data_IF_310196015717
#
_entry.id   IF_310196015717
#
_cell.length_a   1.000
_cell.length_b   1.000
_cell.length_c   1.000
_cell.angle_alpha   90.00
_cell.angle_beta   90.00
_cell.angle_gamma   90.00
#
_symmetry.space_group_name_H-M   'P 1'
#
loop_
_entity.id
_entity.type
_entity.pdbx_description
1 polymer ?
#
# COMPACT_ATOMS: atom_id res chain seq x y z
N UNK A 1 -15.98 37.04 25.78
CA UNK A 1 -16.89 36.08 26.50
C UNK A 1 -16.42 34.82 26.46
N UNK A 2 -15.66 34.80 27.34
CA UNK A 2 -14.15 33.37 27.27
C UNK A 2 -14.74 32.56 28.29
N UNK A 3 -15.77 31.55 27.40
CA UNK A 3 -16.37 30.49 28.37
C UNK A 3 -15.85 28.90 27.69
N UNK A 4 -16.00 28.05 28.34
CA UNK A 4 -15.46 26.59 27.91
C UNK A 4 -16.61 25.70 28.49
N UNK A 5 -17.13 24.96 27.04
CA UNK A 5 -18.30 23.97 27.36
C UNK A 5 -17.56 22.60 28.09
N UNK A 6 -17.78 21.65 29.12
CA UNK A 6 -16.92 20.12 28.94
C UNK A 6 -17.98 19.44 29.56
N UNK A 7 -18.52 18.11 29.27
CA UNK A 7 -18.78 17.39 29.69
C UNK A 7 -18.39 16.37 30.32
N UNK A 8 -18.19 15.62 31.78
CA UNK A 8 -18.10 14.48 32.46
C UNK A 8 -18.11 13.27 31.79
N UNK A 9 -19.39 13.28 31.21
CA UNK A 9 -19.74 11.99 30.64
C UNK A 9 -20.42 12.25 29.32
N UNK A 10 -20.78 11.71 28.26
CA UNK A 10 -21.35 11.30 27.25
C UNK A 10 -21.98 9.89 27.09
N UNK A 11 -23.16 9.85 27.15
CA UNK A 11 -24.20 8.55 26.83
C UNK A 11 -24.40 8.21 25.48
N UNK A 12 -23.56 7.56 24.85
CA UNK A 12 -23.97 7.31 23.22
C UNK A 12 -24.54 6.05 23.00
N UNK A 13 -25.44 5.58 22.59
CA UNK A 13 -26.39 4.79 22.06
C UNK A 13 -26.38 4.51 20.73
N UNK A 14 -25.45 3.47 20.35
CA UNK A 14 -25.66 2.19 19.59
C UNK A 14 -26.53 1.49 18.96
N UNK A 15 -27.72 2.06 17.93
CA UNK A 15 -28.39 1.12 17.81
C UNK A 15 -28.16 0.83 16.18
N UNK A 16 -27.76 -0.54 16.36
CA UNK A 16 -27.42 -1.25 15.39
C UNK A 16 -28.13 -2.49 14.79
N UNK A 17 -28.59 -2.37 13.83
CA UNK A 17 -29.76 -3.70 13.19
C UNK A 17 -28.09 -4.78 12.99
N UNK A 18 -28.21 -5.59 13.52
CA UNK A 18 -27.63 -7.31 13.19
C UNK A 18 -28.32 -7.58 11.94
N UNK A 19 -27.57 -8.16 10.53
CA UNK A 19 -28.45 -8.75 9.61
C UNK A 19 -29.57 -9.80 10.00
N UNK A 20 -30.19 -9.98 9.89
CA UNK A 20 -31.46 -10.58 9.65
C UNK A 20 -31.05 -11.96 10.05
N UNK A 21 -30.23 -12.08 9.24
CA UNK A 21 -29.11 -13.50 8.96
C UNK A 21 -27.38 -12.64 9.17
N UNK A 22 -27.09 -12.92 10.20
CA UNK A 22 -26.01 -13.27 10.10
C UNK A 22 -24.73 -13.80 9.39
N UNK A 23 -23.97 -13.50 8.38
CA UNK A 23 -23.03 -14.60 7.39
C UNK A 23 -22.83 -15.45 9.07
N UNK A 24 -23.45 -16.48 9.67
CA UNK A 24 -22.60 -17.87 10.65
C UNK A 24 -22.70 -18.95 9.41
N UNK A 25 -21.43 -18.64 8.93
CA UNK A 25 -20.68 -19.71 8.01
C UNK A 25 -20.33 -20.89 9.59
N UNK A 26 -21.28 -21.33 9.95
CA UNK A 26 -21.33 -22.29 10.85
C UNK A 26 -20.69 -24.07 10.12
N UNK A 27 -19.63 -23.19 9.35
CA UNK A 27 -18.97 -24.50 8.21
C UNK A 27 -18.11 -25.26 8.66
N UNK A 28 -17.77 -26.34 8.85
CA UNK A 28 -16.73 -26.83 9.20
C UNK A 28 -15.48 -26.62 8.05
N UNK A 29 -15.64 -26.29 7.30
CA UNK A 29 -14.59 -25.84 5.63
C UNK A 29 -14.15 -24.02 6.23
N UNK A 30 -14.62 -22.87 7.25
CA UNK A 30 -14.29 -21.84 7.51
C UNK A 30 -12.78 -21.71 7.42
N UNK A 31 -12.81 -20.54 6.50
CA UNK A 31 -11.41 -20.53 6.33
C UNK A 31 -10.83 -18.96 6.58
N UNK A 32 -9.27 -18.57 6.68
CA UNK A 32 -9.28 -17.31 7.13
C UNK A 32 -8.24 -16.44 5.49
N UNK A 33 -8.04 -16.73 5.48
CA UNK A 33 -6.88 -16.92 4.35
C UNK A 33 -7.36 -16.87 2.65
N UNK A 34 -7.68 -16.80 1.73
CA UNK A 34 -7.27 -16.42 0.01
C UNK A 34 -6.48 -16.29 -0.64
N UNK A 35 -5.67 -17.52 -0.73
CA UNK A 35 -4.38 -17.03 -2.08
C UNK A 35 -5.06 -17.13 -3.63
N UNK A 36 -4.97 -16.09 -4.22
CA UNK A 36 -5.15 -16.37 -5.24
C UNK A 36 -3.83 -15.89 -6.00
N UNK A 37 -3.33 -17.30 -7.27
CA UNK A 37 -2.20 -17.03 -8.17
C UNK A 37 -2.44 -17.60 -9.96
N UNK A 38 -1.47 -17.38 -10.61
CA UNK A 38 -2.02 -18.29 -12.47
C UNK A 38 -1.38 -19.21 -11.65
N UNK A 39 -2.12 -20.63 -12.17
CA UNK A 39 -1.93 -21.90 -11.96
C UNK A 39 0.15 -22.28 -11.97
N UNK A 40 0.72 -21.29 -13.11
CA UNK A 40 2.44 -21.20 -12.88
C UNK A 40 3.02 -21.43 -11.65
N UNK A 41 1.84 -20.91 -10.56
CA UNK A 41 2.89 -20.21 -9.17
C UNK A 41 2.68 -21.61 -8.23
N UNK A 42 1.79 -22.55 -8.82
CA UNK A 42 1.10 -23.43 -7.48
C UNK A 42 2.35 -23.98 -6.54
N UNK A 43 3.85 -24.31 -7.21
CA UNK A 43 4.73 -25.06 -6.45
C UNK A 43 5.50 -24.16 -5.71
N UNK A 44 5.58 -23.38 -6.17
CA UNK A 44 5.97 -22.28 -5.40
C UNK A 44 5.61 -21.64 -4.42
N UNK A 45 3.96 -21.62 -4.13
CA UNK A 45 2.98 -20.94 -3.26
C UNK A 45 2.37 -21.84 -2.06
N UNK A 46 2.43 -23.63 -2.71
CA UNK A 46 2.27 -24.28 -1.50
C UNK A 46 3.08 -24.60 -0.48
N UNK A 47 4.27 -23.62 0.38
CA UNK A 47 4.80 -24.11 1.06
C UNK A 47 4.48 -22.27 2.15
N UNK A 48 4.16 -21.89 1.54
CA UNK A 48 3.27 -20.57 1.99
C UNK A 48 1.81 -20.77 2.70
N UNK A 49 1.11 -21.49 1.74
CA UNK A 49 -0.68 -22.23 2.03
C UNK A 49 -0.14 -23.14 3.35
N UNK A 50 0.73 -23.97 3.08
CA UNK A 50 1.15 -24.42 4.54
C UNK A 50 1.73 -24.43 5.65
N UNK A 51 2.56 -23.46 5.79
CA UNK A 51 3.07 -22.47 6.74
C UNK A 51 1.76 -22.13 6.98
N UNK A 52 1.02 -21.12 6.79
CA UNK A 52 -0.03 -20.35 7.46
C UNK A 52 -1.41 -21.12 8.17
N UNK A 53 -1.37 -22.29 7.40
CA UNK A 53 -2.17 -23.88 8.34
C UNK A 53 -1.57 -24.03 9.32
N UNK A 54 0.09 -24.04 9.06
CA UNK A 54 0.60 -24.88 10.82
C UNK A 54 0.27 -24.07 11.69
N UNK A 55 0.43 -22.15 11.33
CA UNK A 55 0.62 -21.27 12.53
C UNK A 55 -1.31 -20.83 12.71
N UNK A 56 -1.89 -21.64 12.12
CA UNK A 56 -3.67 -21.69 12.37
C UNK A 56 -4.15 -20.47 12.11
N UNK A 57 -3.31 -19.84 10.57
CA UNK A 57 -4.73 -19.30 9.88
C UNK A 57 -4.90 -19.91 8.59
N UNK A 58 -6.47 -20.58 8.57
CA UNK A 58 -6.70 -21.37 7.70
C UNK A 58 -6.24 -20.73 6.53
N UNK A 59 -5.74 -21.49 5.32
CA UNK A 59 -5.26 -21.01 3.80
C UNK A 59 -5.94 -21.97 3.38
N UNK A 60 -6.42 -21.63 1.89
CA UNK A 60 -6.18 -22.52 0.75
C UNK A 60 -5.99 -21.29 -0.38
N UNK A 61 -6.07 -22.05 -1.43
CA UNK A 61 -5.38 -21.46 -2.60
C UNK A 61 -6.18 -22.14 -3.81
N UNK A 62 -6.37 -20.55 -4.70
CA UNK A 62 -6.98 -21.19 -5.88
C UNK A 62 -6.13 -20.73 -7.15
N UNK A 63 -5.82 -21.46 -8.30
CA UNK A 63 -5.72 -20.26 -9.53
C UNK A 63 -6.45 -19.90 -10.16
N UNK A 64 -5.72 -18.60 -10.82
CA UNK A 64 -6.71 -17.69 -11.72
C UNK A 64 -7.48 -18.48 -12.74
N UNK A 65 -7.32 -19.83 -13.01
CA UNK A 65 -7.42 -20.27 -14.49
C UNK A 65 -8.95 -21.58 -14.01
N UNK A 66 -8.84 -21.64 -12.99
CA UNK A 66 -10.29 -22.22 -11.59
C UNK A 66 -11.07 -21.14 -11.85
N UNK A 67 -10.80 -19.98 -11.21
CA UNK A 67 -11.64 -18.98 -11.35
C UNK A 67 -12.67 -18.64 -12.36
N UNK A 68 -11.65 -18.24 -13.21
CA UNK A 68 -12.20 -18.16 -14.84
C UNK A 68 -13.05 -19.15 -15.42
N UNK A 69 -12.69 -20.65 -15.25
CA UNK A 69 -13.67 -21.75 -15.39
C UNK A 69 -15.41 -21.86 -14.45
N UNK A 70 -14.99 -21.42 -13.56
CA UNK A 70 -16.08 -21.18 -12.69
C UNK A 70 -16.91 -19.97 -12.84
N UNK A 71 -16.01 -18.67 -12.83
CA UNK A 71 -17.03 -17.38 -12.72
C UNK A 71 -16.61 -16.91 -14.06
N UNK A 72 -18.16 -16.94 -14.36
CA UNK A 72 -17.96 -15.93 -15.85
C UNK A 72 -18.77 -14.99 -16.17
N UNK A 73 -19.67 -14.94 -14.98
CA UNK A 73 -21.17 -13.97 -15.34
C UNK A 73 -20.29 -12.22 -15.05
N UNK A 74 -19.23 -12.38 -14.65
CA UNK A 74 -18.21 -11.09 -14.67
C UNK A 74 -18.41 -10.43 -15.74
N UNK A 75 -18.21 -8.93 -15.95
CA UNK A 75 -17.91 -8.10 -17.09
C UNK A 75 -16.44 -8.26 -17.84
N UNK A 76 -15.36 -8.47 -16.60
CA UNK A 76 -14.04 -8.44 -17.23
C UNK A 76 -13.75 -9.88 -16.26
N UNK A 77 -12.16 -10.51 -16.44
CA UNK A 77 -11.21 -11.22 -15.47
C UNK A 77 -11.15 -10.47 -13.98
N UNK A 78 -11.24 -9.20 -13.79
CA UNK A 78 -11.06 -8.58 -12.65
C UNK A 78 -12.56 -8.45 -12.29
N UNK A 79 -13.12 -8.52 -12.51
CA UNK A 79 -15.25 -9.01 -11.75
C UNK A 79 -14.82 -9.73 -11.65
N UNK A 80 -14.41 -11.00 -12.21
CA UNK A 80 -14.66 -12.61 -12.68
C UNK A 80 -14.09 -12.49 -10.98
N UNK A 81 -12.70 -12.39 -10.62
CA UNK A 81 -11.52 -12.47 -9.23
C UNK A 81 -12.31 -11.62 -8.35
N UNK A 82 -13.15 -10.76 -8.63
CA UNK A 82 -14.12 -9.90 -6.83
C UNK A 82 -15.22 -10.51 -6.86
N UNK A 83 -15.98 -11.08 -7.91
CA UNK A 83 -17.08 -11.91 -7.40
C UNK A 83 -16.84 -13.44 -7.16
N UNK A 84 -15.85 -13.87 -7.13
CA UNK A 84 -14.94 -15.24 -6.84
C UNK A 84 -14.62 -14.63 -5.16
N UNK A 85 -14.04 -13.76 -4.63
CA UNK A 85 -13.62 -13.09 -3.71
C UNK A 85 -14.97 -13.18 -2.80
N UNK A 86 -16.02 -12.44 -3.49
CA UNK A 86 -17.54 -12.25 -2.45
C UNK A 86 -17.92 -13.91 -2.90
N UNK A 87 -17.91 -15.05 -2.96
CA UNK A 87 -18.50 -16.24 -2.67
C UNK A 87 -17.31 -16.81 -1.87
N UNK A 88 -16.34 -16.45 -1.90
CA UNK A 88 -15.48 -17.33 -0.88
C UNK A 88 -15.98 -16.44 0.91
N UNK A 89 -16.06 -14.87 0.73
CA UNK A 89 -16.28 -14.22 2.07
C UNK A 89 -17.80 -15.19 2.31
N UNK A 90 -19.06 -14.93 1.36
CA UNK A 90 -20.20 -15.53 2.00
C UNK A 90 -20.55 -17.41 2.57
N UNK A 91 -19.53 -17.99 1.57
CA UNK A 91 -19.57 -19.36 1.70
C UNK A 91 -18.65 -19.93 3.07
N UNK A 92 -17.38 -19.08 2.77
CA UNK A 92 -16.06 -19.74 3.70
C UNK A 92 -15.69 -18.99 4.58
N UNK A 93 -16.12 -17.68 4.90
CA UNK A 93 -16.04 -16.84 5.96
C UNK A 93 -14.42 -15.67 5.87
N UNK A 94 -13.99 -15.53 4.69
CA UNK A 94 -12.50 -15.23 4.28
C UNK A 94 -12.47 -13.76 4.90
N UNK A 95 -11.14 -13.43 5.74
CA UNK A 95 -11.03 -11.61 6.24
C UNK A 95 -9.78 -11.49 5.38
N UNK A 96 -8.91 -12.41 4.44
CA UNK A 96 -8.02 -12.20 4.44
C UNK A 96 -7.61 -12.51 2.42
N UNK A 97 -6.66 -11.49 1.56
CA UNK A 97 -6.38 -12.39 0.47
C UNK A 97 -5.27 -11.64 -0.55
N UNK A 98 -4.62 -13.12 -0.37
CA UNK A 98 -3.21 -12.76 -1.20
C UNK A 98 -3.41 -12.79 -2.52
N UNK A 99 -2.79 -11.75 -3.15
CA UNK A 99 -2.59 -11.90 -4.47
C UNK A 99 -1.35 -11.68 -4.81
N UNK A 100 -0.98 -12.96 -5.93
CA UNK A 100 0.44 -13.16 -6.25
C UNK A 100 -0.05 -13.30 -7.60
N UNK A 101 0.92 -11.92 -8.19
CA UNK A 101 1.39 -12.21 -9.64
C UNK A 101 1.25 -10.65 -9.96
N UNK A 102 2.25 -10.27 -11.08
CA UNK A 102 2.37 -8.74 -11.61
C UNK A 102 2.42 -8.93 -12.90
N UNK A 103 3.31 -8.14 -13.50
CA UNK A 103 3.42 -8.16 -15.24
C UNK A 103 3.85 -9.82 -15.57
N UNK A 104 3.86 -9.88 -16.77
CA UNK A 104 4.00 -10.86 -17.13
C UNK A 104 5.72 -10.42 -18.11
N UNK A 105 6.64 -10.45 -16.77
CA UNK A 105 8.13 -10.92 -17.52
C UNK A 105 8.13 -8.45 -17.27
N UNK A 106 8.55 -8.44 -18.46
CA UNK A 106 8.99 -6.90 -18.78
C UNK A 106 8.09 -6.41 -19.87
N UNK A 107 6.71 -7.18 -20.18
CA UNK A 107 5.91 -6.61 -20.71
C UNK A 107 4.74 -5.64 -20.32
N UNK A 108 3.42 -5.84 -20.79
CA UNK A 108 2.22 -5.33 -20.52
C UNK A 108 1.02 -6.41 -19.88
N UNK A 109 1.49 -7.23 -20.14
CA UNK A 109 0.10 -8.04 -20.14
C UNK A 109 0.16 -8.91 -18.81
N UNK A 110 -1.01 -9.05 -17.54
CA UNK A 110 -0.69 -9.55 -16.50
C UNK A 110 -0.78 -10.80 -16.24
N UNK A 111 -0.19 -11.62 -15.34
CA UNK A 111 -0.36 -12.70 -14.32
C UNK A 111 -1.76 -13.00 -13.87
N UNK A 112 -1.74 -11.96 -13.29
CA UNK A 112 -2.81 -11.60 -12.09
C UNK A 112 -2.89 -9.78 -12.23
N UNK A 113 -4.67 -9.82 -13.00
CA UNK A 113 -4.71 -8.56 -13.30
C UNK A 113 -5.16 -7.48 -12.72
N UNK A 114 -4.87 -5.90 -12.45
CA UNK A 114 -5.35 -5.48 -11.68
C UNK A 114 -6.71 -4.40 -11.73
N UNK A 115 -7.13 -3.43 -11.27
CA UNK A 115 -8.57 -2.41 -11.63
C UNK A 115 -7.39 -1.41 -11.79
N UNK A 116 -7.86 -0.77 -12.99
CA UNK A 116 -7.01 1.22 -13.03
C UNK A 116 -8.47 1.72 -12.66
N UNK A 117 -7.85 2.88 -11.98
CA UNK A 117 -8.74 3.95 -11.23
C UNK A 117 -8.31 5.34 -11.74
N UNK A 118 -9.23 6.33 -12.05
CA UNK A 118 -9.24 7.61 -13.02
C UNK A 118 -9.22 8.57 -11.26
N UNK A 119 -8.27 9.36 -11.43
CA UNK A 119 -8.90 11.09 -10.75
C UNK A 119 -8.55 12.10 -11.95
N UNK A 120 -8.67 13.22 -11.17
CA UNK A 120 -8.94 14.15 -12.57
C UNK A 120 -7.56 14.64 -12.84
N UNK A 121 -6.34 14.22 -12.31
CA UNK A 121 -4.82 14.16 -12.40
C UNK A 121 -4.28 13.36 -13.94
N UNK A 122 -4.80 11.82 -13.39
CA UNK A 122 -3.85 10.83 -13.96
C UNK A 122 -4.92 9.24 -13.82
N UNK A 123 -3.98 8.14 -14.06
CA UNK A 123 -5.28 6.78 -14.14
C UNK A 123 -3.93 6.06 -12.95
N UNK A 124 -4.35 5.79 -12.27
CA UNK A 124 -3.39 4.63 -11.51
C UNK A 124 -3.89 3.19 -11.12
N UNK A 125 -3.45 2.32 -10.42
CA UNK A 125 -3.74 0.84 -10.20
C UNK A 125 -4.09 0.79 -8.89
N UNK A 126 -5.54 0.47 -8.70
CA UNK A 126 -5.98 -0.01 -7.53
C UNK A 126 -6.52 -1.51 -7.25
N UNK A 127 -5.76 -1.90 -6.10
CA UNK A 127 -6.22 -2.99 -5.87
C UNK A 127 -7.29 -3.10 -4.40
N UNK A 128 -7.34 -1.81 -3.87
CA UNK A 128 -9.03 -1.87 -2.98
C UNK A 128 -9.68 -2.14 -3.69
N UNK A 129 -10.14 -2.21 -5.12
CA UNK A 129 -11.08 -3.19 -6.12
C UNK A 129 -11.68 -4.52 -5.77
N UNK A 130 -10.20 -5.42 -5.38
CA UNK A 130 -10.27 -6.40 -5.12
C UNK A 130 -11.32 -6.80 -3.30
N UNK A 131 -10.76 -5.61 -2.74
CA UNK A 131 -11.17 -5.43 -1.10
C UNK A 131 -12.47 -4.74 -0.84
N UNK A 132 -13.01 -4.14 -1.70
CA UNK A 132 -14.11 -3.15 -1.69
C UNK A 132 -15.41 -4.22 -2.27
N UNK A 133 -16.11 -4.94 -1.68
CA UNK A 133 -16.81 -5.91 -1.78
C UNK A 133 -18.10 -5.76 -2.36
N UNK A 134 -19.25 -4.94 -1.11
CA UNK A 134 -20.09 -4.80 -0.98
C UNK A 134 -20.16 -2.81 -1.03
N UNK A 135 -22.04 -2.85 -1.16
CA UNK A 135 -21.92 -1.60 -0.96
C UNK A 135 -23.45 -0.78 -0.16
N UNK A 136 -23.64 -0.11 0.79
CA UNK A 136 -25.18 -0.28 1.36
C UNK A 136 -26.12 0.60 0.45
N UNK A 137 -27.30 0.29 -0.10
CA UNK A 137 -28.22 0.59 -0.82
C UNK A 137 -29.79 0.79 -0.50
N UNK A 138 -29.78 1.71 0.55
CA UNK A 138 -31.20 1.71 1.44
C UNK A 138 -31.46 0.48 2.40
N UNK A 139 -30.29 0.38 2.81
CA UNK A 139 -30.45 -0.53 4.26
C UNK A 139 -29.69 -1.62 3.85
N UNK A 140 -29.36 -2.10 2.72
CA UNK A 140 -29.57 -3.62 1.59
C UNK A 140 -27.44 -3.53 0.45
N UNK A 141 -26.89 -4.64 1.47
CA UNK A 141 -26.15 -4.41 1.04
C UNK A 141 -25.88 -5.37 -0.14
N UNK A 142 -25.17 -4.93 -1.40
CA UNK A 142 -24.95 -5.06 -2.86
C UNK A 142 -24.12 -5.40 -3.41
N UNK A 143 -23.51 -6.20 -4.28
CA UNK A 143 -22.14 -6.41 -4.80
C UNK A 143 -21.96 -4.07 -5.74
N UNK A 144 -20.70 -4.24 -5.00
CA UNK A 144 -19.62 -2.97 -5.65
C UNK A 144 -19.06 -3.20 -6.61
N UNK A 145 -19.38 -2.30 -7.93
CA UNK A 145 -18.94 -2.84 -9.07
C UNK A 145 -17.83 -2.04 -9.49
N UNK A 146 -18.10 -0.81 -8.52
CA UNK A 146 -16.65 0.66 -9.46
C UNK A 146 -17.59 0.93 -10.74
N UNK A 147 -19.02 0.44 -11.11
CA UNK A 147 -19.84 1.10 -12.32
C UNK A 147 -20.84 1.89 -11.78
N UNK A 148 -20.94 2.39 -11.25
CA UNK A 148 -22.01 2.66 -10.77
C UNK A 148 -23.22 3.27 -11.44
N UNK A 149 -22.82 4.01 -12.59
CA UNK A 149 -23.05 4.49 -13.68
C UNK A 149 -23.60 3.82 -14.95
N UNK A 150 -23.41 2.32 -15.07
CA UNK A 150 -23.78 1.19 -15.39
C UNK A 150 -23.06 1.46 -17.13
N UNK A 151 -22.19 2.29 -17.38
CA UNK A 151 -21.10 2.23 -18.71
C UNK A 151 -20.15 1.57 -18.77
N UNK A 152 -19.41 0.50 -18.18
CA UNK A 152 -18.66 -0.52 -18.56
C UNK A 152 -17.63 0.59 -18.31
N UNK A 153 -17.21 1.37 -17.68
CA UNK A 153 -16.20 1.76 -17.52
C UNK A 153 -16.13 2.33 -15.80
N UNK A 154 -14.91 1.66 -15.40
CA UNK A 154 -15.09 1.22 -13.59
C UNK A 154 -13.63 2.48 -13.26
N UNK A 155 -14.46 2.55 -11.82
CA UNK A 155 -13.96 3.93 -11.48
C UNK A 155 -13.28 5.00 -12.17
N UNK A 156 -14.79 5.09 -12.62
CA UNK A 156 -14.36 7.22 -13.22
C UNK A 156 -14.24 8.09 -12.31
N UNK A 157 -13.90 9.11 -12.43
CA UNK A 157 -13.91 10.42 -11.49
C UNK A 157 -12.73 11.35 -12.46
N UNK A 158 -13.41 11.75 -12.87
CA UNK A 158 -13.04 12.99 -13.95
C UNK A 158 -14.06 14.37 -13.59
N UNK A 159 -13.90 15.66 -14.11
CA UNK A 159 -14.34 16.85 -14.04
C UNK A 159 -16.08 16.41 -14.98
N UNK A 160 -16.41 15.64 -15.81
CA UNK A 160 -17.59 14.89 -15.93
C UNK A 160 -17.77 13.80 -15.55
N UNK A 161 -17.06 13.05 -15.45
CA UNK A 161 -17.70 11.84 -15.10
C UNK A 161 -17.51 11.50 -13.72
N UNK A 162 -18.21 10.64 -13.06
CA UNK A 162 -18.18 10.61 -11.44
C UNK A 162 -18.68 8.70 -11.11
N UNK A 163 -18.35 7.69 -11.22
CA UNK A 163 -18.64 6.83 -10.16
C UNK A 163 -19.07 7.06 -8.94
N UNK A 164 -19.74 6.59 -8.29
CA UNK A 164 -20.35 6.84 -7.14
C UNK A 164 -19.37 5.48 -6.24
N UNK A 165 -18.97 4.78 -5.51
CA UNK A 165 -18.51 3.97 -4.91
C UNK A 165 -17.94 4.14 -3.10
N UNK A 166 -18.48 2.77 -3.10
CA UNK A 166 -18.32 2.62 -1.17
C UNK A 166 -16.63 3.35 -0.79
N UNK A 167 -15.85 2.41 -1.16
CA UNK A 167 -14.77 2.63 -0.62
C UNK A 167 -14.20 1.99 0.28
N UNK A 168 -14.94 1.15 1.44
CA UNK A 168 -14.49 0.91 2.50
C UNK A 168 -13.80 -0.97 2.34
N UNK A 169 -12.75 -1.34 2.21
CA UNK A 169 -12.41 -2.99 2.37
C UNK A 169 -13.54 -3.89 3.47
N UNK A 170 -13.99 -4.68 2.46
CA UNK A 170 -14.72 -5.86 3.35
C UNK A 170 -13.64 -6.67 3.70
N UNK A 171 -12.68 -6.53 2.93
CA UNK A 171 -11.43 -8.11 3.45
C UNK A 171 -10.30 -7.32 2.71
N UNK A 172 -9.46 -8.01 3.60
CA UNK A 172 -8.12 -7.47 3.65
C UNK A 172 -7.22 -7.62 2.24
N UNK A 173 -6.90 -7.17 1.74
CA UNK A 173 -5.89 -7.57 0.42
C UNK A 173 -4.90 -6.97 0.43
N UNK A 174 -3.56 -7.44 0.01
CA UNK A 174 -1.98 -7.20 -0.30
C UNK A 174 -1.51 -8.41 -1.52
N UNK A 175 -0.87 -7.56 -2.14
CA UNK A 175 -0.21 -7.93 -3.19
C UNK A 175 1.69 -8.71 -3.48
N UNK A 176 1.98 -9.67 -3.40
CA UNK A 176 2.76 -9.69 -4.31
C UNK A 176 3.35 -9.86 -5.46
N UNK A 177 3.83 -8.67 -6.15
CA UNK A 177 3.36 -8.08 -7.67
C UNK A 177 4.99 -9.25 -8.22
N UNK A 178 4.95 -10.35 -8.31
CA UNK A 178 5.57 -11.26 -8.76
C UNK A 178 5.44 -11.96 -10.26
N UNK A 179 7.09 -11.48 -11.06
CA UNK A 179 6.69 -11.91 -12.40
C UNK A 179 7.26 -13.18 -12.91
N UNK A 180 7.69 -14.14 -12.03
CA UNK A 180 8.50 -15.17 -12.06
C UNK A 180 8.25 -16.07 -10.93
N UNK A 181 8.67 -17.51 -11.12
CA UNK A 181 8.58 -18.33 -10.27
C UNK A 181 9.64 -17.94 -8.99
N UNK A 182 10.79 -17.78 -9.27
CA UNK A 182 11.89 -17.45 -8.30
C UNK A 182 11.50 -16.67 -7.54
N UNK A 183 11.23 -14.88 -8.42
CA UNK A 183 10.35 -13.97 -7.11
C UNK A 183 9.14 -14.58 -6.01
N UNK A 184 8.30 -15.57 -6.22
CA UNK A 184 7.42 -15.98 -5.53
C UNK A 184 8.32 -16.73 -4.60
N UNK A 185 9.06 -17.57 -4.96
CA UNK A 185 9.84 -18.75 -3.87
C UNK A 185 10.51 -17.76 -2.90
N UNK A 186 11.70 -16.59 -3.76
CA UNK A 186 12.16 -15.33 -2.82
C UNK A 186 11.04 -14.80 -2.14
N UNK A 187 9.85 -14.16 -2.04
CA UNK A 187 8.87 -13.42 -0.95
C UNK A 187 8.38 -14.25 0.00
N UNK A 188 7.67 -15.97 -0.80
CA UNK A 188 7.31 -16.66 0.22
C UNK A 188 8.37 -17.19 1.40
N UNK A 189 9.91 -17.22 0.69
CA UNK A 189 10.57 -17.69 2.00
C UNK A 189 11.04 -16.60 3.10
N UNK A 190 10.73 -15.35 2.30
CA UNK A 190 11.20 -14.12 3.58
C UNK A 190 9.78 -13.91 4.20
N UNK A 191 8.63 -14.82 3.88
CA UNK A 191 7.38 -14.09 4.84
C UNK A 191 7.57 -15.34 5.93
N UNK A 192 7.49 -16.88 5.21
CA UNK A 192 8.12 -18.04 5.95
C UNK A 192 9.05 -17.54 7.35
N UNK A 193 10.24 -17.14 6.85
CA UNK A 193 11.33 -16.90 7.90
C UNK A 193 10.76 -15.87 8.81
N UNK A 194 9.90 -14.86 8.19
CA UNK A 194 9.87 -13.64 9.33
C UNK A 194 8.89 -14.33 10.18
N UNK A 195 7.95 -14.91 9.73
CA UNK A 195 6.20 -15.39 10.73
C UNK A 195 6.94 -16.57 11.84
N UNK A 196 8.14 -17.79 11.00
CA UNK A 196 8.52 -18.69 11.54
C UNK A 196 8.30 -18.75 13.50
N UNK A 197 9.27 -17.24 13.87
CA UNK A 197 9.82 -17.13 15.24
C UNK A 197 9.40 -15.91 15.77
N UNK A 198 8.58 -15.38 16.79
CA UNK A 198 8.76 -14.17 16.88
C UNK A 198 10.23 -13.44 17.09
N UNK A 199 10.05 -12.29 16.59
CA UNK A 199 11.38 -11.10 16.31
C UNK A 199 11.87 -10.54 17.37
N UNK A 200 13.15 -10.56 17.38
CA UNK A 200 13.76 -9.95 19.05
C UNK A 200 13.18 -8.18 18.69
N UNK A 201 13.32 -7.88 20.21
CA UNK A 201 12.29 -7.00 20.45
C UNK A 201 13.28 -5.93 20.28
N UNK A 202 15.34 -6.01 20.58
CA UNK A 202 15.97 -4.91 20.13
C UNK A 202 15.75 -4.36 18.85
N UNK A 203 15.13 -5.32 17.71
CA UNK A 203 15.08 -4.45 16.39
C UNK A 203 13.11 -4.20 16.16
N UNK A 204 12.71 -5.37 16.46
CA UNK A 204 10.93 -5.08 16.21
C UNK A 204 10.63 -3.80 16.74
N UNK A 205 10.98 -3.87 18.10
CA UNK A 205 10.57 -2.19 19.14
C UNK A 205 11.49 -0.95 18.66
N UNK A 206 12.14 -0.97 17.59
CA UNK A 206 12.28 0.19 17.02
C UNK A 206 12.00 0.61 15.38
N UNK A 207 11.76 2.15 15.33
CA UNK A 207 10.94 2.68 14.25
C UNK A 207 11.76 3.46 13.98
N UNK A 208 12.03 3.93 12.61
CA UNK A 208 12.60 4.88 11.90
C UNK A 208 11.56 5.95 11.62
N UNK A 209 12.05 7.59 11.59
CA UNK A 209 10.71 8.09 11.33
C UNK A 209 11.70 8.89 10.20
N UNK A 210 11.65 9.38 9.12
CA UNK A 210 12.65 9.58 7.91
C UNK A 210 11.68 10.41 7.30
N UNK A 211 12.20 12.10 7.23
CA UNK A 211 11.26 12.95 6.35
C UNK A 211 12.41 14.64 6.27
N UNK A 212 12.28 15.16 6.05
CA UNK A 212 12.09 16.90 5.66
C UNK A 212 10.73 17.49 4.93
N UNK A 213 11.01 18.50 4.62
CA UNK A 213 10.13 19.56 3.56
C UNK A 213 9.80 19.10 2.74
N UNK A 214 8.32 18.45 2.54
CA UNK A 214 7.71 17.85 1.39
C UNK A 214 7.11 18.52 0.55
N UNK A 215 6.77 19.45 0.88
CA UNK A 215 5.95 21.40 -0.21
C UNK A 215 6.76 22.34 -0.14
N UNK A 216 8.18 22.40 -0.35
CA UNK A 216 8.88 23.31 -0.27
C UNK A 216 8.87 24.47 -1.24
N UNK A 217 8.10 24.23 -2.04
CA UNK A 217 7.14 25.50 -2.98
C UNK A 217 6.38 25.92 -2.50
N UNK A 218 5.54 25.68 -1.27
CA UNK A 218 4.42 25.96 -0.98
C UNK A 218 4.39 27.18 -0.34
N UNK A 219 4.95 28.74 -1.16
CA UNK A 219 5.12 29.45 -0.45
C UNK A 219 5.88 29.82 0.88
N UNK A 220 5.86 30.86 1.87
CA UNK A 220 6.70 30.18 3.00
C UNK A 220 6.62 28.97 3.55
N UNK A 221 7.47 28.92 4.49
CA UNK A 221 8.33 27.55 5.39
C UNK A 221 6.90 27.17 6.30
N UNK A 222 6.18 26.83 6.29
CA UNK A 222 5.49 26.28 7.63
C UNK A 222 5.69 25.02 8.73
N UNK A 223 6.21 24.33 7.82
CA UNK A 223 6.95 23.27 8.71
C UNK A 223 7.88 22.23 7.64
N UNK A 224 7.67 21.08 8.13
CA UNK A 224 8.52 19.84 7.61
C UNK A 224 7.71 18.71 7.90
N UNK A 225 6.43 18.68 6.47
CA UNK A 225 5.26 17.60 6.73
C UNK A 225 5.69 16.53 7.01
N UNK A 226 7.14 15.92 6.53
CA UNK A 226 7.09 13.96 6.60
C UNK A 226 7.25 14.18 8.03
N UNK A 227 8.47 15.30 8.95
CA UNK A 227 8.73 15.27 9.94
C UNK A 227 7.25 15.37 11.23
N UNK A 228 6.29 16.24 10.89
CA UNK A 228 4.95 16.29 11.86
C UNK A 228 4.10 15.00 11.62
N UNK A 229 4.53 14.32 10.42
CA UNK A 229 3.64 13.27 9.82
C UNK A 229 4.04 11.60 10.28
N UNK A 230 5.73 11.38 10.42
CA UNK A 230 6.19 10.70 10.71
C UNK A 230 6.32 10.61 12.71
N UNK A 231 6.15 11.48 13.40
CA UNK A 231 6.31 11.93 14.43
C UNK A 231 5.05 11.91 15.17
N UNK A 232 3.55 12.08 14.56
CA UNK A 232 2.58 11.40 15.05
C UNK A 232 2.18 10.32 14.99
N UNK A 233 2.71 9.94 13.91
CA UNK A 233 2.73 8.24 14.10
C UNK A 233 3.78 7.19 15.06
N UNK A 234 5.08 8.13 15.27
CA UNK A 234 5.63 7.70 16.77
C UNK A 234 4.94 8.00 17.98
N UNK A 235 3.68 8.89 18.14
CA UNK A 235 3.07 9.09 19.22
C UNK A 235 1.87 8.09 19.47
N UNK A 236 1.65 6.90 18.32
CA UNK A 236 0.67 5.76 18.64
C UNK A 236 1.69 4.59 18.84
N UNK A 237 2.84 4.73 18.86
CA UNK A 237 3.96 3.68 19.03
C UNK A 237 4.36 3.61 20.16
N UNK A 238 3.51 3.60 21.27
CA UNK A 238 3.97 3.30 22.88
C UNK A 238 4.75 2.24 22.94
N UNK A 239 6.05 1.99 23.71
CA UNK A 239 6.72 0.88 23.83
C UNK A 239 7.84 0.61 23.34
N UNK A 240 7.71 1.76 22.00
CA UNK A 240 9.07 1.84 20.83
C UNK A 240 10.02 2.84 21.31
N UNK A 241 11.55 2.18 20.76
CA UNK A 241 12.34 3.31 20.34
C UNK A 241 12.27 3.87 19.17
N UNK A 242 13.08 4.89 19.00
CA UNK A 242 12.76 6.02 17.83
C UNK A 242 14.17 7.05 17.15
N UNK A 243 14.39 6.30 16.02
CA UNK A 243 15.21 6.87 15.31
C UNK A 243 15.04 8.21 14.64
N UNK A 244 14.99 9.28 14.64
CA UNK A 244 14.52 10.24 13.57
C UNK A 244 15.58 10.72 12.67
N UNK A 245 15.39 10.54 11.75
CA UNK A 245 16.50 10.97 10.72
C UNK A 245 15.82 12.37 9.79
N UNK A 246 15.83 13.41 10.61
CA UNK A 246 15.26 14.62 10.08
C UNK A 246 16.34 15.59 9.27
N UNK A 247 15.75 15.97 8.31
CA UNK A 247 16.41 17.07 7.03
C UNK A 247 16.54 18.20 8.06
N UNK A 248 15.63 18.73 8.45
CA UNK A 248 16.17 20.03 9.80
C UNK A 248 16.21 19.56 11.06
N UNK A 249 16.56 18.50 11.79
CA UNK A 249 18.19 18.21 12.11
C UNK A 249 19.34 17.99 12.17
N UNK A 250 19.56 17.86 11.21
CA UNK A 250 20.47 17.82 9.80
C UNK A 250 21.30 15.93 10.39
N UNK A 251 20.30 15.39 10.41
CA UNK A 251 20.66 14.11 11.02
C UNK A 251 20.38 12.97 9.67
N UNK A 252 19.58 13.60 8.54
CA UNK A 252 19.45 13.10 7.29
C UNK A 252 20.09 13.49 6.44
N UNK A 253 21.70 13.32 6.54
CA UNK A 253 22.26 13.62 5.40
C UNK A 253 22.38 13.40 3.85
N UNK A 254 21.59 11.75 3.79
CA UNK A 254 21.73 11.15 2.61
C UNK A 254 21.19 10.32 2.39
N UNK A 255 21.41 9.42 1.84
CA UNK A 255 21.04 7.80 1.51
C UNK A 255 22.02 7.09 2.59
N UNK A 256 23.31 6.97 2.50
CA UNK A 256 23.66 6.05 3.40
C UNK A 256 23.20 6.23 4.83
N UNK A 257 23.26 7.05 5.98
CA UNK A 257 22.85 6.95 6.72
C UNK A 257 21.09 6.47 6.87
N UNK A 258 21.03 6.43 6.11
CA UNK A 258 19.10 6.07 5.73
C UNK A 258 19.61 4.70 5.55
N UNK A 259 20.38 3.76 4.77
CA UNK A 259 20.71 2.58 4.57
C UNK A 259 21.65 1.86 6.11
N UNK A 260 22.21 3.15 6.69
CA UNK A 260 22.74 1.95 7.73
C UNK A 260 21.61 2.11 9.17
N UNK A 261 20.97 2.99 9.09
CA UNK A 261 19.60 2.86 10.20
C UNK A 261 18.86 1.75 9.63
N UNK A 262 18.67 1.20 8.58
CA UNK A 262 17.76 0.14 8.10
C UNK A 262 18.58 -1.00 8.20
N UNK A 263 20.06 -1.26 7.95
CA UNK A 263 20.87 -2.51 8.25
C UNK A 263 21.12 -2.74 9.87
N UNK A 264 20.95 -1.77 10.54
CA UNK A 264 20.94 -2.06 12.08
C UNK A 264 19.43 -2.53 12.66
N UNK A 265 18.43 -2.36 12.03
CA UNK A 265 17.31 -3.22 12.01
C UNK A 265 16.20 -1.97 12.80
N UNK A 266 15.24 -2.61 12.10
CA UNK A 266 14.00 -2.14 12.55
C UNK A 266 12.94 -3.11 12.59
N UNK A 267 11.72 -2.71 12.72
CA UNK A 267 10.53 -3.24 12.56
C UNK A 267 9.90 -2.44 11.79
N UNK A 268 9.66 -1.69 11.87
CA UNK A 268 8.37 -0.15 11.72
C UNK A 268 9.23 0.85 10.82
N UNK A 269 9.20 1.44 9.31
CA UNK A 269 9.48 2.82 8.90
C UNK A 269 8.55 3.56 8.67
N UNK A 270 8.54 4.61 9.00
CA UNK A 270 7.45 5.44 8.47
C UNK A 270 8.54 6.83 7.84
N UNK A 271 8.16 6.78 6.57
CA UNK A 271 9.40 8.14 5.73
C UNK A 271 8.41 8.76 4.41
N UNK A 272 8.68 9.87 4.31
CA UNK A 272 7.67 10.98 3.22
C UNK A 272 8.52 12.10 2.64
N UNK A 273 8.33 11.73 1.40
CA UNK A 273 8.53 12.95 0.17
C UNK A 273 8.42 13.08 -1.15
N UNK A 274 9.28 13.56 -1.50
CA UNK A 274 8.63 13.48 -3.27
C UNK A 274 9.41 11.50 -3.44
N UNK A 275 8.26 11.43 -4.56
CA UNK A 275 9.11 9.93 -4.80
C UNK A 275 8.31 10.07 -6.71
N UNK A 276 8.93 9.26 -7.17
CA UNK A 276 9.05 8.07 -8.36
C UNK A 276 8.87 6.55 -8.25
N UNK A 277 8.74 5.94 -9.19
CA UNK A 277 8.63 4.32 -8.96
C UNK A 277 9.98 4.26 -8.73
N UNK A 278 11.44 5.16 -8.52
CA UNK A 278 12.57 4.83 -8.70
C UNK A 278 12.73 5.36 -7.62
N UNK A 279 12.81 6.35 -7.12
CA UNK A 279 13.44 7.04 -5.77
C UNK A 279 12.64 7.64 -4.76
N UNK A 280 12.88 8.29 -3.49
CA UNK A 280 12.29 9.21 -2.57
C UNK A 280 13.46 9.99 -2.14
N UNK A 281 13.22 11.27 -2.36
CA UNK A 281 13.81 12.51 -1.84
C UNK A 281 13.24 13.57 -1.19
N UNK A 282 14.31 14.35 -0.45
CA UNK A 282 12.77 15.28 0.25
C UNK A 282 13.63 16.64 0.64
N UNK A 283 13.25 17.36 1.12
CA UNK A 283 14.06 18.75 1.04
C UNK A 283 14.53 19.29 2.52
N UNK A 284 15.43 20.00 2.54
CA UNK A 284 16.20 20.53 3.85
C UNK A 284 15.14 21.59 3.89
N UNK A 285 14.67 22.35 4.81
CA UNK A 285 14.21 23.75 5.64
C UNK A 285 14.80 25.05 4.74
N UNK A 286 13.73 25.80 4.56
CA UNK A 286 14.31 27.09 4.02
C UNK A 286 15.03 26.84 2.53
N UNK A 287 15.64 25.64 1.85
CA UNK A 287 16.55 25.32 1.04
C UNK A 287 15.64 24.81 -0.26
N UNK A 288 14.97 25.44 -1.01
CA UNK A 288 13.60 24.62 -2.54
C UNK A 288 14.93 23.98 -3.13
N UNK A 289 15.96 24.49 -3.59
CA UNK A 289 17.29 23.69 -4.07
C UNK A 289 18.14 22.58 -3.81
N UNK A 290 18.02 22.58 -2.81
CA UNK A 290 18.96 21.38 -2.58
C UNK A 290 17.66 20.14 -2.35
N UNK A 291 17.94 19.03 -2.24
CA UNK A 291 17.72 17.66 -2.13
C UNK A 291 18.60 16.73 -1.56
N UNK A 292 18.06 16.21 -0.63
CA UNK A 292 18.13 15.00 0.00
C UNK A 292 17.74 13.85 -0.29
N UNK A 293 18.61 12.99 -0.88
CA UNK A 293 17.97 11.49 -1.53
C UNK A 293 18.00 10.86 0.22
N UNK A 294 16.44 9.90 -0.14
CA UNK A 294 16.51 9.12 0.90
C UNK A 294 17.04 7.89 0.68
N UNK A 295 16.02 7.41 -0.43
CA UNK A 295 16.57 5.87 -0.67
C UNK A 295 16.33 6.14 -2.66
N UNK A 296 17.26 5.91 -3.05
CA UNK A 296 17.16 5.88 -4.69
C UNK A 296 17.59 3.94 -5.11
N UNK A 297 16.49 3.74 -5.71
CA UNK A 297 16.72 2.18 -6.49
C UNK A 297 17.63 2.08 -7.67
N UNK A 298 17.65 3.10 -8.33
CA UNK A 298 18.07 2.70 -9.51
C UNK A 298 19.01 4.07 -9.70
N UNK A 299 20.13 4.08 -9.61
CA UNK A 299 21.26 5.13 -10.21
C UNK A 299 21.49 4.74 -11.23
N UNK A 300 20.85 4.81 -12.73
CA UNK A 300 21.98 4.72 -13.67
C UNK A 300 22.68 5.44 -13.93
N UNK A 301 23.48 6.31 -13.04
CA UNK A 301 24.32 7.04 -13.29
C UNK A 301 25.91 6.59 -12.40
N UNK A 302 25.61 6.15 -11.36
CA UNK A 302 26.40 5.24 -11.11
C UNK A 302 26.78 4.07 -10.65
N UNK A 303 27.14 3.32 -12.05
CA UNK A 303 27.26 1.68 -11.91
C UNK A 303 27.53 0.71 -11.38
N UNK A 304 28.89 1.14 -10.29
CA UNK A 304 29.46 0.73 -9.13
C UNK A 304 28.30 0.70 -7.78
N UNK A 305 27.25 1.48 -7.95
CA UNK A 305 26.35 1.41 -6.39
C UNK A 305 25.10 1.96 -7.15
N UNK A 306 24.60 0.92 -8.15
CA UNK A 306 23.27 1.03 -9.24
C UNK A 306 22.17 1.01 -8.15
N UNK A 307 22.17 -0.36 -6.90
CA UNK A 307 20.78 -0.26 -5.96
C UNK A 307 22.06 0.34 -4.40
N UNK A 308 20.60 0.45 -3.51
CA UNK A 308 20.80 0.42 -2.56
C UNK A 308 21.88 -0.42 -1.56
N UNK A 309 22.81 -0.25 -0.89
CA UNK A 309 23.46 -1.20 -0.27
C UNK A 309 22.40 -1.47 1.39
N UNK A 310 22.38 -2.66 1.30
CA UNK A 310 21.02 -3.02 2.16
C UNK A 310 21.59 -4.70 2.40
N UNK A 311 21.52 -4.38 4.01
CA UNK A 311 22.22 -5.76 4.33
C UNK A 311 21.53 -5.91 5.36
N UNK A 312 19.74 -5.90 5.70
CA UNK A 312 19.38 -5.70 6.77
C UNK A 312 19.16 -7.63 7.30
N UNK A 313 19.72 -8.21 6.24
CA UNK A 313 19.39 -9.64 6.24
C UNK A 313 17.29 -10.04 6.56
N UNK A 314 17.47 -10.76 7.91
CA UNK A 314 15.96 -10.87 8.62
C UNK A 314 15.56 -10.22 9.13
N UNK A 315 15.88 -8.72 9.05
CA UNK A 315 15.59 -8.03 10.16
C UNK A 315 14.59 -6.91 8.93
N UNK A 316 13.28 -7.68 8.97
CA UNK A 316 12.53 -7.17 7.86
C UNK A 316 11.27 -6.20 8.41
N UNK A 317 11.83 -4.68 8.21
CA UNK A 317 10.69 -3.80 8.29
C UNK A 317 9.32 -4.15 7.77
N UNK A 318 8.17 -3.34 8.24
CA UNK A 318 7.05 -2.92 7.64
C UNK A 318 7.23 -1.45 6.94
N UNK A 319 6.82 -0.81 6.23
CA UNK A 319 7.06 0.07 5.78
C UNK A 319 5.93 0.87 5.46
N UNK A 320 5.90 2.36 5.96
CA UNK A 320 4.78 3.19 5.62
C UNK A 320 5.55 4.67 4.65
N UNK A 321 5.30 4.87 3.36
CA UNK A 321 6.36 5.82 2.43
C UNK A 321 5.42 6.02 1.50
N UNK A 322 5.40 8.01 2.38
CA UNK A 322 4.33 9.22 1.53
C UNK A 322 5.52 9.61 0.14
N UNK A 323 4.69 10.48 -0.52
CA UNK A 323 4.83 10.81 -2.04
C UNK A 323 4.20 9.61 -3.13
N UNK A 324 4.69 10.31 -3.87
CA UNK A 324 3.67 9.85 -5.35
C UNK A 324 4.85 8.66 -6.28
N UNK A 325 3.76 7.67 -6.67
CA UNK A 325 4.45 6.32 -7.58
C UNK A 325 5.44 5.62 -6.77
N UNK A 326 5.76 5.42 -5.64
CA UNK A 326 6.26 4.81 -5.24
C UNK A 326 5.82 3.26 -5.19
N UNK A 327 4.57 2.74 -5.46
CA UNK A 327 4.47 1.56 -5.14
C UNK A 327 3.83 1.49 -6.73
N UNK A 328 3.92 2.12 -8.15
CA UNK A 328 3.54 2.08 -9.13
C UNK A 328 4.25 0.42 -9.39
N UNK A 329 3.66 -0.52 -9.50
CA UNK A 329 3.89 -1.69 -9.91
C UNK A 329 3.70 -2.58 -10.92
N UNK A 330 3.24 -1.45 -11.98
CA UNK A 330 2.81 -1.55 -13.30
C UNK A 330 3.78 -0.84 -14.74
N UNK A 331 5.21 -0.57 -13.68
CA UNK A 331 6.26 -0.27 -14.07
C UNK A 331 6.71 -1.15 -14.95
N UNK A 332 7.41 -0.62 -16.06
CA UNK A 332 8.28 -1.86 -17.20
C UNK A 332 9.10 -1.06 -18.19
N UNK A 333 10.40 -1.98 -18.33
CA UNK A 333 11.27 -1.67 -19.41
C UNK A 333 11.10 -1.77 -20.52
N UNK A 334 9.60 -2.23 -20.90
CA UNK A 334 8.42 -1.73 -22.14
C UNK A 334 8.42 -0.14 -22.05
N UNK A 335 8.38 0.46 -21.25
CA UNK A 335 7.85 1.86 -20.89
C UNK A 335 8.86 2.57 -22.19
N UNK A 336 10.22 2.28 -22.07
CA UNK A 336 11.05 2.95 -22.58
C UNK A 336 10.89 3.17 -24.48
N UNK A 337 10.57 2.01 -24.75
CA UNK A 337 10.27 2.35 -26.75
C UNK A 337 8.81 2.48 -26.92
N UNK A 338 7.87 2.49 -26.05
CA UNK A 338 6.55 3.22 -26.03
C UNK A 338 6.90 4.73 -25.69
N UNK A 339 6.44 4.93 -25.09
CA UNK A 339 7.35 6.28 -24.60
C UNK A 339 8.35 7.27 -25.59
N UNK A 340 9.58 6.42 -26.33
CA UNK A 340 9.74 6.93 -27.22
C UNK A 340 9.29 7.29 -28.90
N UNK A 341 8.21 6.31 -28.91
CA UNK A 341 7.01 6.26 -29.38
C UNK A 341 6.12 7.32 -29.59
N UNK A 342 5.01 7.11 -28.49
CA UNK A 342 4.33 8.85 -27.79
C UNK A 342 4.78 9.48 -27.94
N UNK A 343 6.19 10.18 -27.31
CA UNK A 343 6.37 11.08 -27.20
C UNK A 343 7.62 12.21 -28.00
N UNK A 344 8.10 11.03 -29.08
CA UNK A 344 9.53 11.05 -29.34
C UNK A 344 10.30 11.15 -29.05
N UNK A 345 11.47 10.99 -29.64
CA UNK A 345 12.86 10.90 -29.04
C UNK A 345 13.00 12.37 -28.35
N UNK A 346 12.56 13.41 -28.82
CA UNK A 346 13.10 14.50 -28.17
C UNK A 346 11.59 14.89 -26.86
N UNK A 347 10.63 14.16 -26.88
CA UNK A 347 9.71 14.45 -25.60
C UNK A 347 10.00 13.76 -24.47
N UNK A 348 10.37 12.45 -24.79
CA UNK A 348 11.03 11.67 -23.82
C UNK A 348 12.67 11.82 -23.21
N UNK A 349 13.03 12.50 -23.99
CA UNK A 349 14.86 12.53 -22.86
C UNK A 349 15.24 13.84 -22.64
N UNK A 350 14.87 14.68 -23.46
CA UNK A 350 15.45 16.05 -23.98
C UNK A 350 14.48 17.32 -23.83
N UNK A 351 13.08 17.02 -23.59
CA UNK A 351 12.11 18.50 -23.64
C UNK A 351 10.89 18.12 -22.80
N UNK A 352 10.59 18.86 -21.94
CA UNK A 352 9.62 19.02 -20.94
C UNK A 352 8.03 18.56 -21.78
N UNK A 353 7.44 17.24 -20.97
CA UNK A 353 7.41 16.78 -19.72
C UNK A 353 8.97 15.57 -19.17
N UNK A 354 9.94 15.68 -20.33
CA UNK A 354 11.03 15.04 -19.78
C UNK A 354 10.56 13.33 -19.59
N UNK A 355 9.40 12.76 -20.06
CA UNK A 355 9.19 11.26 -19.41
C UNK A 355 9.68 10.39 -19.12
N UNK A 356 10.94 10.28 -19.30
CA UNK A 356 12.29 9.47 -19.39
C UNK A 356 12.41 9.68 -17.63
N UNK A 357 12.49 11.02 -16.73
CA UNK A 357 12.95 11.18 -15.77
C UNK A 357 11.49 10.38 -14.65
N UNK A 358 10.17 10.83 -15.46
CA UNK A 358 9.46 10.14 -14.26
C UNK A 358 9.67 8.41 -14.08
N UNK A 359 10.40 7.95 -14.10
CA UNK A 359 10.84 6.54 -13.88
C UNK A 359 9.65 5.71 -13.91
N UNK A 360 9.16 5.30 -14.81
CA UNK A 360 7.64 4.90 -15.36
C UNK A 360 8.16 3.27 -15.73
N UNK A 361 9.93 3.62 -16.25
CA UNK A 361 10.32 2.16 -17.17
C UNK A 361 11.00 1.20 -15.57
N UNK A 362 11.26 1.81 -15.24
CA UNK A 362 11.97 0.70 -13.88
C UNK A 362 11.61 -0.74 -14.06
N UNK A 363 12.29 -1.63 -13.94
CA UNK A 363 11.90 -2.96 -13.47
C UNK A 363 11.06 -3.19 -12.69
N UNK A 364 11.19 -2.75 -11.41
CA UNK A 364 10.79 -2.74 -10.23
C UNK A 364 10.44 -1.42 -9.83
N UNK A 365 9.13 -1.32 -9.26
CA UNK A 365 8.85 0.20 -8.42
C UNK A 365 9.75 0.17 -6.87
N UNK A 366 9.90 1.14 -6.25
CA UNK A 366 10.47 1.49 -5.04
C UNK A 366 10.05 0.24 -4.30
N UNK A 367 8.62 0.06 -3.81
CA UNK A 367 7.95 -0.79 -2.65
C UNK A 367 8.28 -1.97 -3.36
N UNK A 368 8.23 -2.29 -4.70
CA UNK A 368 8.82 -3.81 -4.97
C UNK A 368 9.61 -4.13 -4.88
N UNK A 369 10.72 -3.21 -5.20
CA UNK A 369 11.98 -3.28 -4.95
C UNK A 369 12.24 -4.13 -3.57
N UNK A 370 12.13 -3.24 -2.53
CA UNK A 370 12.16 -3.69 -1.03
C UNK A 370 12.07 -5.04 -0.60
N UNK A 371 10.52 -5.03 -1.54
CA UNK A 371 9.91 -6.43 -0.66
C UNK A 371 10.11 -7.78 -1.18
N UNK A 372 11.11 -7.08 -2.39
CA UNK A 372 11.56 -8.76 -3.23
C UNK A 372 12.93 -8.84 -3.60
N UNK A 373 13.71 -7.89 -2.31
CA UNK A 373 15.00 -8.14 -2.69
C UNK A 373 15.35 -9.45 -0.85
N UNK A 374 16.25 -10.43 -2.17
CA UNK A 374 16.66 -11.60 -1.52
C UNK A 374 17.26 -11.28 -0.03
N UNK A 375 18.20 -10.70 0.42
CA UNK A 375 19.29 -10.45 1.01
C UNK A 375 18.67 -9.21 1.85
N UNK A 376 17.56 -8.53 1.99
CA UNK A 376 16.93 -8.07 3.65
C UNK A 376 15.93 -7.04 2.46
N UNK A 377 15.84 -5.75 2.49
CA UNK A 377 14.63 -4.79 2.06
C UNK A 377 13.73 -4.66 3.49
N UNK A 378 12.19 -5.50 2.63
CA UNK A 378 11.36 -5.18 3.62
C UNK A 378 10.31 -6.27 3.86
N UNK A 379 9.61 -6.86 4.50
CA UNK A 379 8.41 -7.69 4.75
C UNK A 379 6.89 -7.09 4.06
N UNK A 380 7.14 -6.15 4.48
CA UNK A 380 5.70 -5.52 4.01
C UNK A 380 6.21 -3.88 3.43
N UNK A 381 5.47 -3.68 2.34
CA UNK A 381 5.33 -1.90 1.93
C UNK A 381 3.79 -1.15 1.40
N UNK A 382 3.76 -0.40 2.29
CA UNK A 382 2.30 0.70 1.90
C UNK A 382 2.52 1.64 1.37
N UNK A 383 2.10 2.23 -0.01
CA UNK A 383 2.71 3.82 -0.46
C UNK A 383 1.82 3.83 -1.53
N UNK A 384 1.77 4.96 -2.66
CA UNK A 384 0.96 5.33 -3.58
C UNK A 384 1.16 4.64 -4.77
N UNK A 385 0.21 4.25 -5.32
CA UNK A 385 0.10 3.58 -6.84
C UNK A 385 0.36 4.53 -7.58
N UNK A 386 -0.30 6.00 -7.57
CA UNK A 386 -0.12 7.04 -8.13
C UNK A 386 0.66 8.18 -7.72
N UNK A 387 0.13 9.22 -7.56
CA UNK A 387 0.46 10.96 -7.36
C UNK A 387 0.10 11.15 -5.61
N UNK A 388 0.88 10.54 -5.01
CA UNK A 388 0.70 11.10 -3.41
C UNK A 388 0.35 12.35 -3.33
N UNK A 389 -0.75 12.73 -2.51
CA UNK A 389 -1.80 13.97 -2.44
C UNK A 389 -1.98 14.32 -0.83
N UNK A 390 -1.78 15.60 -0.69
CA UNK A 390 -1.15 15.95 0.95
C UNK A 390 -1.51 17.78 1.26
N UNK A 391 -1.22 17.92 2.29
CA UNK A 391 -1.69 19.35 2.41
C UNK A 391 -0.31 20.41 3.14
N UNK A 392 -0.29 21.04 2.61
CA UNK A 392 1.20 22.08 2.93
C UNK A 392 1.05 22.25 4.46
N UNK A 393 2.33 22.36 4.91
CA UNK A 393 2.32 22.76 6.19
C UNK A 393 2.01 22.05 7.33
N UNK A 394 1.83 22.85 8.34
CA UNK A 394 1.31 22.34 9.73
C UNK A 394 -0.34 21.34 10.06
N UNK A 395 -1.30 21.75 9.00
CA UNK A 395 -2.37 20.83 8.46
C UNK A 395 -2.17 19.55 7.86
N UNK A 396 -0.73 19.59 7.67
CA UNK A 396 -0.29 17.82 6.61
C UNK A 396 -1.37 16.79 7.37
N UNK A 397 -1.39 16.98 8.87
CA UNK A 397 -1.97 15.78 9.54
C UNK A 397 -3.66 16.00 9.16
N UNK A 398 -4.25 16.80 9.19
CA UNK A 398 -5.71 17.32 8.75
C UNK A 398 -6.50 16.51 7.81
N UNK A 399 -5.73 15.51 6.91
CA UNK A 399 -5.99 15.09 5.76
C UNK A 399 -4.81 14.25 4.57
N UNK A 400 -5.72 13.50 3.80
CA UNK A 400 -4.72 13.29 2.76
C UNK A 400 -3.52 12.42 3.06
N UNK A 401 -2.68 11.94 2.77
CA UNK A 401 -1.14 11.07 2.96
C UNK A 401 -0.98 11.32 4.41
N UNK A 402 -1.11 12.78 5.29
CA UNK A 402 -0.65 13.09 6.60
C UNK A 402 -1.56 12.30 7.39
N UNK A 403 -3.01 12.44 7.35
CA UNK A 403 -3.63 11.61 7.98
C UNK A 403 -4.24 10.17 7.97
N UNK A 404 -3.73 9.93 6.91
CA UNK A 404 -3.94 8.27 6.31
C UNK A 404 -2.73 7.19 6.60
N UNK A 405 -1.92 7.82 6.45
CA UNK A 405 -0.52 6.95 7.32
C UNK A 405 -0.29 6.81 8.39
N UNK A 406 -0.02 8.10 9.47
CA UNK A 406 -0.37 7.49 10.47
C UNK A 406 -0.86 6.79 11.28
N UNK A 407 -2.15 6.62 10.22
CA UNK A 407 -3.49 5.48 11.13
C UNK A 407 -3.00 4.32 11.10
N UNK A 408 -2.32 3.54 10.04
CA UNK A 408 -1.57 2.22 10.05
C UNK A 408 -1.14 2.31 11.80
N UNK A 409 -0.36 3.04 11.96
CA UNK A 409 0.61 3.08 13.38
C UNK A 409 -0.44 3.31 14.49
N UNK A 410 -1.25 3.85 14.48
CA UNK A 410 -2.95 3.56 15.20
C UNK A 410 -3.43 2.42 15.56
N UNK A 411 -3.60 1.91 14.42
CA UNK A 411 -4.29 0.58 14.87
C UNK A 411 -3.16 -0.12 15.17
N UNK A 412 -2.37 -0.76 14.60
CA UNK A 412 -1.17 -1.28 15.33
C UNK A 412 -1.20 -1.26 16.64
N UNK A 413 -0.48 0.22 17.09
CA UNK A 413 0.09 0.82 18.02
C UNK A 413 -0.89 1.51 19.29
N UNK A 414 -1.89 1.11 19.03
CA UNK A 414 -2.76 1.89 19.79
C UNK A 414 -4.26 0.74 20.16
N UNK A 415 -4.92 0.38 19.12
CA UNK A 415 -5.40 -0.76 19.02
C UNK A 415 -5.30 -1.98 18.99
N UNK A 416 -4.22 -2.37 18.77
CA UNK A 416 -3.02 -3.83 18.71
C UNK A 416 -3.63 -4.96 17.78
N UNK A 417 -3.83 -4.39 16.43
CA UNK A 417 -3.99 -4.79 15.29
C UNK A 417 -2.57 -5.63 15.14
N UNK A 418 -2.70 -7.00 14.98
CA UNK A 418 -1.52 -7.74 14.67
C UNK A 418 -1.44 -8.20 13.79
N UNK A 419 -2.22 -7.58 12.85
CA UNK A 419 -2.07 -8.41 11.07
C UNK A 419 -1.73 -6.96 10.25
N UNK A 420 -0.89 -7.44 9.43
CA UNK A 420 -0.58 -5.95 8.27
C UNK A 420 -1.73 -5.20 7.58
N UNK A 421 -2.62 -6.51 7.18
CA UNK A 421 -3.70 -6.68 6.41
C UNK A 421 -4.42 -5.69 7.08
N UNK A 422 -4.95 -6.08 8.50
CA UNK A 422 -5.86 -5.38 9.22
C UNK A 422 -5.31 -3.85 9.31
N UNK A 423 -4.59 -3.80 10.12
CA UNK A 423 -4.12 -2.30 10.62
C UNK A 423 -3.99 -1.52 9.10
N UNK A 424 -3.47 -2.24 8.23
CA UNK A 424 -3.90 -1.01 6.60
C UNK A 424 -5.22 -1.06 5.92
N UNK A 425 -6.19 -1.86 5.87
CA UNK A 425 -7.39 -1.47 5.83
C UNK A 425 -8.29 -1.08 6.70
N UNK A 426 -7.84 -1.32 8.01
CA UNK A 426 -8.86 -0.31 9.21
C UNK A 426 -8.50 1.12 8.66
N UNK A 427 -7.93 1.27 8.73
CA UNK A 427 -6.80 3.25 8.19
C UNK A 427 -7.53 3.67 7.05
N UNK A 428 -7.69 2.59 6.16
CA UNK A 428 -8.67 3.02 5.06
C UNK A 428 -10.25 3.58 5.21
N UNK A 429 -10.36 2.42 6.29
CA UNK A 429 -12.22 2.05 6.43
C UNK A 429 -12.19 4.06 7.33
N UNK A 430 -11.53 3.85 8.48
CA UNK A 430 -11.42 4.95 9.43
C UNK A 430 -11.43 6.45 8.29
N UNK A 431 -10.50 6.26 7.11
CA UNK A 431 -10.41 7.32 6.02
C UNK A 431 -11.83 7.48 5.33
N UNK A 432 -12.50 6.39 4.71
CA UNK A 432 -13.55 6.50 4.06
C UNK A 432 -14.86 7.31 5.79
N UNK A 433 -14.71 6.93 6.55
CA UNK A 433 -15.98 7.34 7.30
C UNK A 433 -15.54 8.76 7.57
N UNK A 434 -14.78 9.08 7.50
CA UNK A 434 -13.97 10.27 8.00
C UNK A 434 -14.37 11.56 6.70
N UNK A 435 -14.10 10.91 5.38
CA UNK A 435 -14.10 11.93 4.39
C UNK A 435 -14.55 11.57 3.28
N UNK A 436 -15.40 12.31 2.79
CA UNK A 436 -16.38 12.31 1.60
C UNK A 436 -15.27 11.95 0.15
N UNK A 437 -15.32 10.74 -0.03
CA UNK A 437 -14.49 9.90 -1.22
C UNK A 437 -15.28 10.12 -2.31
N UNK A 438 -16.68 10.71 -2.00
CA UNK A 438 -17.44 11.00 -3.76
C UNK A 438 -17.34 12.14 -3.63
N UNK A 439 -16.78 13.61 -3.24
CA UNK A 439 -17.05 14.62 -3.28
C UNK A 439 -15.95 15.16 -4.84
N UNK A 440 -17.03 15.15 -5.91
CA UNK A 440 -16.16 15.58 -7.34
C UNK A 440 -15.18 16.82 -6.92
N UNK A 441 -15.43 18.05 -6.34
CA UNK A 441 -14.55 18.79 -5.61
C UNK A 441 -13.24 18.64 -5.17
N UNK A 442 -13.07 17.45 -4.62
CA UNK A 442 -12.22 17.01 -3.61
C UNK A 442 -11.70 15.47 -4.22
N UNK A 443 -11.59 14.71 -5.43
CA UNK A 443 -11.10 13.76 -6.21
C UNK A 443 -10.16 13.09 -5.41
N UNK A 444 -9.02 14.02 -4.54
CA UNK A 444 -7.93 13.89 -3.68
C UNK A 444 -7.52 12.79 -3.06
N UNK A 445 -9.40 13.07 -2.27
CA UNK A 445 -9.60 11.85 -0.69
C UNK A 445 -10.32 10.44 -1.97
N UNK A 446 -10.47 10.41 -2.82
CA UNK A 446 -11.08 9.19 -3.59
C UNK A 446 -9.43 8.56 -4.02
N UNK A 447 -8.90 9.34 -4.18
CA UNK A 447 -7.19 8.89 -4.87
C UNK A 447 -6.35 8.09 -3.50
N UNK A 448 -6.98 9.10 -2.42
CA UNK A 448 -5.89 8.22 -1.64
C UNK A 448 -5.82 6.87 -0.93
N UNK A 449 -7.25 6.50 -0.64
CA UNK A 449 -7.84 5.44 -0.66
C UNK A 449 -7.84 4.39 -1.45
N UNK A 450 -7.77 4.68 -3.02
CA UNK A 450 -7.54 3.54 -4.14
C UNK A 450 -6.05 3.36 -4.11
N UNK A 451 -5.49 4.37 -4.12
CA UNK A 451 -3.80 3.92 -4.42
C UNK A 451 -2.97 3.49 -3.86
N UNK A 452 -3.31 3.76 -2.05
CA UNK A 452 -2.39 2.64 -1.01
C UNK A 452 -2.28 1.50 -1.25
N UNK A 453 -1.52 1.29 -1.89
CA UNK A 453 -1.38 -0.70 -1.84
C UNK A 453 -0.79 -0.60 -0.72
N UNK A 454 -1.09 -2.10 -0.28
CA UNK A 454 -0.08 -2.82 0.20
C UNK A 454 0.38 -4.14 -0.47
N UNK A 455 2.11 -3.65 -0.57
CA UNK A 455 2.71 -5.07 -1.29
C UNK A 455 3.62 -5.77 -0.12
N UNK A 456 2.89 -7.05 0.05
CA UNK A 456 3.38 -7.65 1.29
C UNK A 456 1.40 -8.54 1.02
N UNK A 457 1.98 -9.75 2.06
CA UNK A 457 0.81 -10.68 2.85
C UNK A 457 -0.07 -9.55 4.25
N UNK A 458 -1.19 -9.73 3.76
CA UNK A 458 -2.17 -8.95 4.81
C UNK A 458 -2.03 -10.00 5.91
N UNK A 459 -2.45 -11.07 5.83
CA UNK A 459 -1.84 -11.83 6.75
C UNK A 459 -0.64 -11.99 7.75
N UNK A 460 0.14 -11.26 7.30
CA UNK A 460 1.30 -11.35 7.76
C UNK A 460 1.33 -10.72 9.30
N UNK A 461 1.78 -11.86 10.42
CA UNK A 461 1.80 -11.43 11.73
C UNK A 461 3.04 -10.68 11.77
N UNK A 462 2.60 -9.26 12.36
CA UNK A 462 3.49 -8.45 13.08
C UNK A 462 4.41 -8.67 13.59
N UNK A 463 5.84 -8.85 13.76
CA UNK A 463 6.80 -9.51 14.83
C UNK A 463 7.09 -11.28 15.06
N UNK A 464 6.21 -11.44 13.81
CA UNK A 464 5.96 -12.96 13.92
C UNK A 464 5.36 -13.42 14.66
N UNK A 465 4.71 -15.16 14.93
CA UNK A 465 4.33 -15.98 16.27
C UNK A 465 5.26 -16.27 17.37
N UNK A 466 4.50 -16.37 18.18
CA UNK A 466 5.19 -17.52 19.66
C UNK A 466 5.26 -18.48 19.25
N UNK A 467 6.51 -19.15 19.46
CA UNK A 467 6.92 -20.34 19.12
C UNK A 467 6.47 -21.30 20.16
#
# INVERSE_FOLDING_TARGET
>A
ENTIYYTDNIDITIEYQTPLSPVQVQSSDEQDLLVIYPELFTDEIQPLITHKNNFGMKTYGVTLEEIYDEITTGHDEQENIKLYIKDAVETKGISYVLLVGGLKGQSKEWYLPVRYADSKWETYVSDLYYADIYKDVDGSLVFEDWDSNNNNIFAECSNTTLDVIDGSPDVYVGRLACRSEKQVTTVVDKIINYEKTKAEESWYKHMLLIGGDTYPYDGNYTGCEAEIDTNLSASYMQGFSFTRLWASTGTLTGQSVVEDAINEGAGFIHMAGHANPSTLVTHPPFNKSEKIVILQMYDIFNPLRFHPDLSNEEKLPIIVVGGCHNSQFNTSLSNIPEGIKKYGLGGYFFKSPLKFYYKEWVPKCWSWWLTSNPDGGAIAVMGNTGLGMGIGGKDYVTGLDGWLFPRFFYHHGQNHEEYVGSAHSLAITDYVNEFDINNVNSSEDRQMVQQWALLGDPSLMMGGYES
#
